data_IF_292513401681
#
_entry.id   IF_292513401681
#
_cell.length_a   1.000
_cell.length_b   1.000
_cell.length_c   1.000
_cell.angle_alpha   90.00
_cell.angle_beta   90.00
_cell.angle_gamma   90.00
#
_symmetry.space_group_name_H-M   'P 1'
#
loop_
_entity.id
_entity.type
_entity.pdbx_description
1 polymer ?
#
# COMPACT_ATOMS: atom_id res chain seq x y z
N UNK A 1 34.27 2.06 -4.50
CA UNK A 1 32.84 2.64 -4.95
C UNK A 1 31.95 1.65 -4.53
N UNK A 2 31.11 2.36 -3.71
CA UNK A 2 30.02 1.88 -3.34
C UNK A 2 28.31 2.33 -3.39
N UNK A 3 27.48 1.41 -3.75
CA UNK A 3 26.35 2.24 -4.26
C UNK A 3 24.93 1.26 -3.59
N UNK A 4 23.91 1.12 -3.99
CA UNK A 4 23.17 0.59 -3.68
C UNK A 4 22.17 0.11 -4.75
N UNK A 5 21.91 -0.62 -4.94
CA UNK A 5 20.87 -1.41 -6.07
C UNK A 5 19.16 -1.46 -5.54
N UNK A 6 18.68 -1.29 -6.33
CA UNK A 6 16.85 -1.65 -5.95
C UNK A 6 16.45 -2.41 -5.31
N UNK A 7 16.95 -3.81 -5.00
CA UNK A 7 17.09 -4.92 -4.14
C UNK A 7 17.49 -4.07 -2.99
N UNK A 8 18.45 -3.27 -2.67
CA UNK A 8 18.80 -2.77 -1.89
C UNK A 8 18.35 -1.72 -0.76
N UNK A 9 17.43 -0.93 -1.60
CA UNK A 9 16.63 -0.37 -1.13
C UNK A 9 15.29 -0.90 -1.11
N UNK A 10 14.71 -1.78 -1.28
CA UNK A 10 13.47 -2.70 -1.13
C UNK A 10 13.76 -3.16 0.19
N UNK A 11 14.98 -3.66 0.16
CA UNK A 11 15.07 -4.77 1.84
C UNK A 11 15.36 -3.74 2.84
N UNK A 12 15.84 -2.26 2.64
CA UNK A 12 15.81 -1.60 3.61
C UNK A 12 14.53 -0.74 3.87
N UNK A 13 13.96 -0.06 2.93
CA UNK A 13 12.03 -0.30 3.39
C UNK A 13 11.80 -1.18 4.08
N UNK A 14 11.57 -2.47 4.03
CA UNK A 14 11.16 -3.77 4.68
C UNK A 14 11.34 -3.58 5.85
N UNK A 15 12.64 -3.33 6.17
CA UNK A 15 13.20 -3.81 7.59
C UNK A 15 12.57 -2.58 8.69
N UNK A 16 12.24 -1.65 7.67
CA UNK A 16 11.69 -0.51 8.55
C UNK A 16 9.73 -0.04 8.52
N UNK A 17 9.30 -1.02 7.41
CA UNK A 17 7.72 -1.04 7.45
C UNK A 17 7.32 -1.71 8.02
N UNK A 18 5.68 -1.75 8.54
CA UNK A 18 5.09 -2.82 9.26
C UNK A 18 4.44 -3.34 7.47
N UNK A 19 4.42 -5.12 7.53
CA UNK A 19 3.18 -5.65 6.42
C UNK A 19 2.76 -6.48 6.38
N UNK A 20 1.55 -6.57 6.03
CA UNK A 20 0.00 -7.24 6.33
C UNK A 20 -0.38 -8.37 4.81
N UNK A 21 -0.57 -9.52 5.86
CA UNK A 21 -1.24 -10.30 4.88
C UNK A 21 -2.69 -9.78 3.99
N UNK A 22 -2.88 -10.14 2.79
CA UNK A 22 -3.95 -10.22 2.73
C UNK A 22 -5.39 -10.78 3.40
N UNK A 23 -4.80 -11.86 3.49
CA UNK A 23 -5.80 -12.18 4.74
C UNK A 23 -6.17 -11.97 5.83
N UNK A 24 -5.19 -11.08 6.91
CA UNK A 24 -5.20 -9.77 7.61
C UNK A 24 -6.00 -9.12 7.42
N UNK A 25 -6.02 -8.27 5.89
CA UNK A 25 -6.84 -7.35 5.55
C UNK A 25 -8.02 -7.24 5.22
N UNK A 26 -8.28 -8.55 4.68
CA UNK A 26 -10.06 -9.15 4.81
C UNK A 26 -10.47 -9.12 6.25
N UNK A 27 -9.58 -9.62 7.12
CA UNK A 27 -10.50 -9.75 8.21
C UNK A 27 -10.66 -8.44 8.91
N UNK A 28 -9.87 -7.35 8.72
CA UNK A 28 -9.92 -5.92 9.08
C UNK A 28 -11.08 -5.42 8.52
N UNK A 29 -11.51 -5.74 7.32
CA UNK A 29 -12.38 -5.40 6.07
C UNK A 29 -14.12 -5.86 6.84
N UNK A 30 -14.05 -7.07 7.09
CA UNK A 30 -15.18 -8.14 7.53
C UNK A 30 -15.46 -7.41 9.00
N UNK A 31 -14.48 -6.98 9.77
CA UNK A 31 -14.03 -6.65 11.17
C UNK A 31 -15.23 -4.79 11.30
N UNK A 32 -15.30 -4.58 10.03
CA UNK A 32 -15.36 -3.09 9.78
C UNK A 32 -14.84 -1.57 10.60
N UNK A 33 -13.12 -2.44 10.49
CA UNK A 33 -12.13 -1.26 11.09
C UNK A 33 -11.84 -0.06 10.19
N UNK A 34 -11.73 1.16 10.91
CA UNK A 34 -11.95 2.18 10.31
C UNK A 34 -10.11 2.49 9.34
N UNK A 35 -10.09 1.90 8.27
CA UNK A 35 -8.59 1.83 7.78
C UNK A 35 -9.04 2.54 6.23
N UNK A 36 -7.87 3.56 5.73
CA UNK A 36 -7.89 3.83 4.51
C UNK A 36 -6.97 2.67 3.45
N UNK A 37 -7.74 2.54 2.78
CA UNK A 37 -7.02 1.56 1.83
C UNK A 37 -6.44 2.11 0.66
N UNK A 38 -4.99 2.60 0.61
CA UNK A 38 -4.60 3.29 -0.65
C UNK A 38 -3.69 2.27 -1.42
N UNK A 39 -4.30 2.49 -2.96
CA UNK A 39 -3.81 1.94 -4.32
C UNK A 39 -2.74 3.07 -4.87
N UNK A 40 -1.54 2.02 -4.66
CA UNK A 40 0.02 3.20 -5.59
C UNK A 40 -0.06 2.99 -6.72
N UNK A 41 -0.78 2.18 -7.43
CA UNK A 41 -0.43 1.50 -9.18
C UNK A 41 -0.76 2.90 -9.75
N UNK A 42 -0.70 2.05 -11.12
CA UNK A 42 -0.76 3.23 -12.34
C UNK A 42 -2.40 3.38 -12.76
N UNK A 43 -2.92 3.73 -13.46
CA UNK A 43 -3.98 4.17 -13.87
C UNK A 43 -5.04 2.87 -14.37
N UNK A 44 -4.06 2.69 -15.31
CA UNK A 44 -4.55 1.19 -16.47
C UNK A 44 -4.54 -0.04 -15.10
N UNK A 45 -3.93 -0.20 -14.34
CA UNK A 45 -3.97 -1.38 -13.28
C UNK A 45 -5.00 -0.82 -12.39
N UNK A 46 -5.43 0.08 -11.81
CA UNK A 46 -6.66 0.38 -10.96
C UNK A 46 -7.80 0.85 -11.46
N UNK A 47 -7.97 0.93 -13.50
CA UNK A 47 -9.14 0.85 -14.11
C UNK A 47 -9.87 -0.99 -14.19
N UNK A 48 -8.77 -1.93 -14.02
CA UNK A 48 -9.05 -3.02 -14.51
C UNK A 48 -9.49 -4.09 -13.49
N UNK A 49 -9.58 -3.31 -11.90
CA UNK A 49 -9.96 -3.73 -10.51
C UNK A 49 -9.50 -3.36 -9.73
N UNK A 50 -9.81 -3.20 -8.46
CA UNK A 50 -8.99 -2.60 -7.09
C UNK A 50 -10.03 -3.63 -6.17
N UNK A 51 -9.29 -3.52 -4.97
CA UNK A 51 -9.85 -3.52 -3.78
C UNK A 51 -11.31 -2.11 -3.41
N UNK A 52 -12.34 -2.59 -3.17
CA UNK A 52 -13.63 -1.87 -2.64
C UNK A 52 -13.35 -0.90 -2.04
N UNK A 53 -13.69 0.24 -1.98
CA UNK A 53 -13.53 1.72 -1.67
C UNK A 53 -11.98 2.01 -1.23
N UNK A 54 -10.90 1.29 -1.88
CA UNK A 54 -9.80 2.07 -1.85
C UNK A 54 -9.51 3.46 -2.78
N UNK A 55 -8.41 4.03 -1.98
CA UNK A 55 -8.28 5.75 -2.65
C UNK A 55 -7.28 5.04 -3.61
N UNK A 56 -7.42 5.94 -4.71
CA UNK A 56 -6.55 5.64 -5.61
C UNK A 56 -5.15 7.00 -5.66
N UNK A 57 -4.04 6.66 -5.78
CA UNK A 57 -3.25 7.48 -5.59
C UNK A 57 -1.83 6.77 -6.28
N UNK A 58 -1.28 7.05 -7.66
CA UNK A 58 -0.13 6.62 -8.18
C UNK A 58 0.92 6.76 -7.30
N UNK A 59 2.18 6.18 -7.14
CA UNK A 59 3.61 5.96 -6.62
C UNK A 59 4.27 7.56 -6.91
N UNK A 60 3.92 7.73 -7.77
CA UNK A 60 4.82 9.14 -8.42
C UNK A 60 4.46 10.68 -7.97
N UNK A 61 3.14 10.28 -7.68
CA UNK A 61 2.46 11.58 -6.90
C UNK A 61 1.61 11.48 -5.47
N UNK A 62 2.51 10.31 -4.70
CA UNK A 62 2.48 10.20 -3.17
C UNK A 62 2.98 11.57 -2.66
N UNK A 63 3.81 11.88 -3.00
CA UNK A 63 4.82 12.65 -1.89
C UNK A 63 4.02 14.27 -2.02
N UNK A 64 3.55 14.25 -3.45
CA UNK A 64 2.86 15.58 -3.50
C UNK A 64 1.64 16.07 -3.14
N UNK A 65 0.94 14.65 -3.24
CA UNK A 65 -0.44 14.69 -2.87
C UNK A 65 -1.20 13.59 -1.23
N UNK A 66 -0.07 13.25 -0.86
CA UNK A 66 -0.52 12.58 0.28
C UNK A 66 -1.08 13.54 1.52
N UNK A 67 -0.87 14.45 1.52
CA UNK A 67 -0.70 15.17 2.99
C UNK A 67 -2.61 15.98 2.56
N UNK A 68 -2.80 15.89 1.63
CA UNK A 68 -4.19 16.86 0.95
C UNK A 68 -5.48 15.79 1.44
N UNK A 69 -4.83 14.53 1.07
CA UNK A 69 -5.79 13.26 0.93
C UNK A 69 -6.16 12.35 2.47
N UNK A 70 -4.92 12.72 3.22
CA UNK A 70 -5.25 11.29 4.15
C UNK A 70 -4.08 12.28 5.59
N UNK A 71 -5.00 12.32 6.98
CA UNK A 71 -4.67 12.33 7.98
C UNK A 71 -3.43 11.57 8.65
N UNK A 72 -2.36 12.50 9.21
CA UNK A 72 -1.43 12.03 9.58
C UNK A 72 -1.97 10.75 10.71
N UNK A 73 -2.93 10.83 11.26
CA UNK A 73 -3.12 9.80 12.61
C UNK A 73 -4.26 8.07 11.85
N UNK A 74 -4.35 8.50 10.33
CA UNK A 74 -5.11 7.75 9.73
C UNK A 74 -4.44 6.50 9.91
N UNK A 75 -5.51 5.34 9.91
CA UNK A 75 -4.87 3.70 9.81
C UNK A 75 -4.69 3.53 8.46
N UNK A 76 -3.53 3.05 7.48
CA UNK A 76 -3.46 2.90 6.21
C UNK A 76 -2.65 1.94 5.96
N UNK A 77 -3.67 1.25 4.92
CA UNK A 77 -2.81 -0.52 4.28
C UNK A 77 -2.15 0.15 2.66
N UNK A 78 -1.33 0.55 2.57
CA UNK A 78 -0.78 0.50 0.97
C UNK A 78 -0.50 -0.55 0.08
N UNK A 79 -1.44 -0.95 -1.09
CA UNK A 79 -1.07 -2.03 -1.51
C UNK A 79 -0.77 -1.31 -3.18
N UNK A 80 0.01 -2.19 -4.08
CA UNK A 80 0.36 -2.30 -5.49
C UNK A 80 0.03 -3.67 -6.28
N UNK A 81 0.80 -3.84 -6.97
CA UNK A 81 0.39 -5.32 -7.81
C UNK A 81 1.10 -6.35 -6.76
N UNK A 82 2.57 -6.54 -6.40
CA UNK A 82 3.01 -7.41 -6.14
C UNK A 82 3.89 -6.99 -4.37
N UNK A 83 3.34 -5.51 -4.08
CA UNK A 83 3.83 -5.53 -2.67
C UNK A 83 5.54 -4.93 -2.96
N UNK A 84 6.27 -4.22 -3.88
CA UNK A 84 7.23 -3.57 -4.17
C UNK A 84 7.43 -2.06 -3.92
N UNK A 85 6.28 -1.69 -4.57
CA UNK A 85 6.08 -0.12 -4.42
C UNK A 85 5.08 0.28 -3.37
N UNK A 86 4.40 -0.27 -2.49
CA UNK A 86 3.47 -0.31 -1.80
C UNK A 86 5.24 -0.37 -0.08
N UNK A 87 5.89 -1.04 -0.71
CA UNK A 87 6.63 -1.71 0.34
C UNK A 87 7.50 0.14 0.57
N UNK A 88 7.95 0.65 -0.66
CA UNK A 88 8.77 1.90 -0.61
C UNK A 88 7.67 3.04 -0.33
N UNK A 89 6.18 2.77 -0.73
CA UNK A 89 5.65 4.10 -0.16
C UNK A 89 4.96 4.12 1.23
N UNK A 90 5.32 2.74 2.01
CA UNK A 90 5.37 2.55 3.54
C UNK A 90 6.24 3.60 4.14
N UNK A 91 7.29 3.07 3.63
CA UNK A 91 8.66 3.52 4.22
C UNK A 91 8.60 5.17 3.95
N UNK A 92 8.47 5.83 3.09
CA UNK A 92 8.23 7.22 2.68
C UNK A 92 7.51 7.51 3.63
N UNK A 93 6.28 7.30 3.39
CA UNK A 93 4.48 7.68 4.36
C UNK A 93 5.46 7.75 5.77
N UNK A 94 6.21 6.80 6.13
CA UNK A 94 6.23 6.89 7.83
C UNK A 94 7.31 7.92 8.02
N UNK A 95 8.71 8.94 7.03
CA UNK A 95 9.48 9.81 6.89
C UNK A 95 8.78 10.80 7.09
N UNK A 96 6.93 10.65 6.78
CA UNK A 96 6.49 11.95 6.83
C UNK A 96 5.74 12.53 7.34
N UNK A 97 5.88 11.05 8.76
CA UNK A 97 5.03 11.50 9.85
C UNK A 97 3.44 10.57 10.03
N UNK A 98 3.32 9.86 8.97
CA UNK A 98 2.07 8.82 8.99
C UNK A 98 2.79 7.24 10.27
N UNK A 99 1.76 7.38 10.81
CA UNK A 99 2.92 6.06 11.99
C UNK A 99 2.19 5.10 12.08
N UNK A 100 0.91 5.08 11.16
CA UNK A 100 0.16 3.87 11.41
C UNK A 100 0.01 3.57 9.79
N UNK A 101 0.84 2.53 9.49
CA UNK A 101 0.89 2.21 8.00
C UNK A 101 1.39 0.91 8.28
N UNK A 102 0.54 0.41 7.03
CA UNK A 102 1.43 -1.29 6.47
C UNK A 102 1.09 -1.13 5.04
N UNK A 103 2.50 -2.04 4.89
CA UNK A 103 2.46 -2.69 3.11
C UNK A 103 1.58 -3.82 3.21
N UNK A 104 0.38 -3.60 2.00
CA UNK A 104 0.09 -5.44 2.06
C UNK A 104 0.96 -6.59 1.26
N UNK A 105 1.45 -7.21 2.05
CA UNK A 105 2.56 -8.56 1.35
C UNK A 105 1.51 -9.19 -0.12
N UNK A 106 2.47 -9.02 -0.86
CA UNK A 106 1.79 -9.85 -2.19
C UNK A 106 0.79 -9.52 -2.94
N UNK A 107 0.59 -8.33 -2.67
CA UNK A 107 0.09 -6.97 -3.09
C UNK A 107 -1.24 -7.65 -3.98
N UNK A 108 -1.88 -6.26 -4.62
CA UNK A 108 -2.84 -6.92 -5.56
C UNK A 108 -3.34 -8.32 -6.44
N UNK A 109 -2.25 -8.85 -6.38
CA UNK A 109 -1.79 -10.35 -7.32
C UNK A 109 -2.59 -11.44 -6.30
N UNK A 110 -1.98 -10.98 -5.40
CA UNK A 110 -2.32 -12.43 -4.05
C UNK A 110 -3.43 -12.41 -3.61
N UNK A 111 -4.05 -11.07 -3.22
CA UNK A 111 -5.21 -10.72 -2.79
C UNK A 111 -6.19 -11.11 -4.29
N UNK A 112 -5.83 -10.84 -5.34
CA UNK A 112 -6.88 -11.75 -6.36
C UNK A 112 -6.84 -13.08 -6.60
N UNK A 113 -5.71 -13.42 -6.64
CA UNK A 113 -5.79 -14.69 -6.68
C UNK A 113 -6.15 -15.97 -5.24
N UNK A 114 -6.35 -15.28 -4.58
CA UNK A 114 -6.97 -15.66 -3.18
C UNK A 114 -8.63 -15.78 -3.34
N UNK A 115 -9.52 -14.82 -4.03
CA UNK A 115 -10.76 -14.61 -4.75
C UNK A 115 -11.07 -13.77 -3.83
N UNK A 116 -10.57 -12.71 -3.45
CA UNK A 116 -11.11 -11.71 -2.37
C UNK A 116 -12.03 -10.91 -3.32
N UNK A 117 -12.80 -9.61 -2.42
CA UNK A 117 -13.43 -9.21 -3.01
C UNK A 117 -12.95 -8.32 -4.27
N UNK A 118 -13.42 -7.70 -5.36
CA UNK A 118 -12.43 -6.82 -6.18
C UNK A 118 -13.87 -6.18 -6.65
N UNK A 119 -13.53 -4.35 -6.94
CA UNK A 119 -14.64 -3.91 -7.77
C UNK A 119 -13.61 -3.44 -8.94
N UNK A 120 -14.50 -3.10 -9.88
CA UNK A 120 -14.40 -2.37 -10.96
C UNK A 120 -14.99 -1.20 -12.02
#
# INVERSE_FOLDING_TARGET
MSYKTGDDLLEEARSRITEISPSAVAVLRDQGEEVTYLDVREPNEWNLGRIPGALFLPRGQLESKIEELVQRDARIVIYCARGNRSALAADTMQQMGYENVASMSGGFQQWSMEEREVES
#
